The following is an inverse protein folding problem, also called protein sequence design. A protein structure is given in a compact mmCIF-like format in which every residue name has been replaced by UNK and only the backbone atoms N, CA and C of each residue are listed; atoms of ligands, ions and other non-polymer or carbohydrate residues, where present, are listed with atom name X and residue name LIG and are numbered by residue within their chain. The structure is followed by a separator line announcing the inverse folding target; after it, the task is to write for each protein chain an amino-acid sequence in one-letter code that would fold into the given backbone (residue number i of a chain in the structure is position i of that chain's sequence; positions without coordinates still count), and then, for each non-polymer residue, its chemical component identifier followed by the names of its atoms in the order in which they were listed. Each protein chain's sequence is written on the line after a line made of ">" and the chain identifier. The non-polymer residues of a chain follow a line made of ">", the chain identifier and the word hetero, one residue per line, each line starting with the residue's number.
data_IF_179949397165
#
_entry.id   IF_179949397165
#
_cell.length_a   1.000
_cell.length_b   1.000
_cell.length_c   1.000
_cell.angle_alpha   90.00
_cell.angle_beta   90.00
_cell.angle_gamma   90.00
#
_symmetry.space_group_name_H-M   'P 1'
#
loop_
_entity.id
_entity.type
_entity.pdbx_description
1 polymer ?
#
# COMPACT_ATOMS: atom_id res chain seq x y z
N UNK A 1 -4.63 11.45 -38.25
CA UNK A 1 -5.64 11.06 -37.18
C UNK A 1 -4.86 11.03 -35.86
N UNK A 2 -4.82 11.92 -34.99
CA UNK A 2 -4.23 11.65 -33.62
C UNK A 2 -4.10 10.17 -32.77
N UNK A 3 -4.14 9.21 -32.99
CA UNK A 3 -4.23 8.13 -32.13
C UNK A 3 -4.38 8.19 -30.64
N UNK A 4 -4.99 9.11 -29.97
CA UNK A 4 -4.83 8.78 -28.47
C UNK A 4 -6.11 8.48 -27.69
N UNK A 5 -5.85 7.32 -27.15
CA UNK A 5 -7.34 7.10 -26.52
C UNK A 5 -6.95 7.81 -24.91
N UNK A 6 -8.57 8.16 -24.97
CA UNK A 6 -8.48 8.95 -23.50
C UNK A 6 -9.02 7.80 -22.71
N UNK A 7 -8.52 7.44 -21.33
CA UNK A 7 -8.66 6.22 -20.19
C UNK A 7 -8.93 6.95 -19.12
N UNK A 8 -10.14 6.68 -18.39
CA UNK A 8 -10.53 6.81 -17.03
C UNK A 8 -9.99 6.43 -16.08
N UNK A 9 -9.23 5.82 -16.01
CA UNK A 9 -8.20 4.91 -14.81
C UNK A 9 -6.97 4.80 -15.78
N UNK A 10 -5.96 5.82 -15.15
CA UNK A 10 -4.34 5.80 -15.26
C UNK A 10 -3.58 4.96 -14.94
N UNK A 11 -4.15 3.82 -14.18
CA UNK A 11 -3.60 2.96 -13.13
C UNK A 11 -2.67 2.91 -12.18
N UNK A 12 -1.52 2.62 -11.78
CA UNK A 12 -0.65 2.56 -10.84
C UNK A 12 0.51 3.61 -11.36
N UNK A 13 0.79 4.75 -10.81
CA UNK A 13 1.69 5.69 -11.12
C UNK A 13 2.50 5.30 -10.03
N UNK A 14 3.77 5.60 -9.94
CA UNK A 14 5.37 5.60 -8.95
C UNK A 14 4.29 4.91 -7.66
N UNK A 15 3.49 3.96 -7.31
CA UNK A 15 3.23 3.05 -6.42
C UNK A 15 1.29 3.77 -6.06
N UNK A 16 1.08 4.53 -6.35
CA UNK A 16 -0.09 5.04 -5.96
C UNK A 16 -0.97 4.61 -7.01
N UNK A 17 -2.64 4.16 -6.96
CA UNK A 17 -3.75 4.31 -7.28
C UNK A 17 -3.88 5.53 -8.22
N UNK A 18 -4.03 6.11 -8.97
CA UNK A 18 -4.18 7.30 -10.54
C UNK A 18 -5.90 6.82 -10.77
N UNK A 19 -6.39 6.65 -10.07
CA UNK A 19 -8.25 7.01 -9.93
C UNK A 19 -8.41 8.43 -10.31
N UNK A 20 -8.59 8.66 -12.20
CA UNK A 20 -9.28 10.02 -12.49
C UNK A 20 -10.57 10.28 -11.01
N UNK A 21 -10.89 10.15 -10.37
CA UNK A 21 -11.80 10.52 -9.59
C UNK A 21 -11.41 10.69 -7.94
N UNK A 22 -12.33 11.03 -7.35
CA UNK A 22 -12.05 11.18 -5.85
C UNK A 22 -11.59 9.61 -5.12
N UNK A 23 -10.82 9.89 -4.16
CA UNK A 23 -10.15 8.75 -3.56
C UNK A 23 -11.12 7.73 -2.80
N UNK A 24 -11.67 6.58 -3.48
CA UNK A 24 -12.46 6.20 -1.83
C UNK A 24 -12.04 5.06 -1.25
N UNK A 25 -12.69 4.81 0.13
CA UNK A 25 -11.86 3.70 0.56
C UNK A 25 -10.99 2.74 0.42
N UNK A 26 -11.59 2.03 -1.24
CA UNK A 26 -11.12 0.84 -1.49
C UNK A 26 -9.76 1.03 -2.39
N UNK A 27 -9.19 2.34 -2.71
CA UNK A 27 -8.26 2.91 -3.32
C UNK A 27 -7.06 2.77 -2.07
N UNK A 28 -7.23 2.91 -0.96
CA UNK A 28 -6.14 2.16 0.10
C UNK A 28 -5.53 1.04 0.23
N UNK A 29 -6.63 -0.25 -0.01
CA UNK A 29 -6.13 -1.39 -0.13
C UNK A 29 -5.19 -1.54 -0.04
N UNK A 30 -4.16 -1.08 -1.19
CA UNK A 30 -3.33 -0.87 -1.65
C UNK A 30 -2.14 -0.82 -0.49
N UNK A 31 -2.47 0.23 0.34
CA UNK A 31 -1.67 0.48 1.43
C UNK A 31 -1.44 -0.66 2.71
N UNK A 32 -2.60 -1.10 2.63
CA UNK A 32 -3.06 -2.29 3.84
C UNK A 32 -2.23 -3.35 3.37
N UNK A 33 -2.56 -3.66 2.04
CA UNK A 33 -1.56 -4.97 1.40
C UNK A 33 0.00 -4.59 1.80
N UNK A 34 0.87 -3.81 1.48
CA UNK A 34 2.16 -3.24 1.69
C UNK A 34 2.27 -3.60 3.26
N UNK A 35 1.45 -3.27 3.89
CA UNK A 35 1.92 -3.45 5.46
C UNK A 35 1.78 -4.77 5.70
N UNK A 36 0.29 -5.64 5.36
CA UNK A 36 0.30 -7.11 5.69
C UNK A 36 1.86 -7.65 4.92
N UNK A 37 2.09 -7.44 3.54
CA UNK A 37 2.94 -8.52 3.41
C UNK A 37 4.51 -8.15 3.68
N UNK A 38 4.86 -6.81 4.34
CA UNK A 38 5.87 -6.52 4.96
C UNK A 38 5.73 -7.16 6.25
N UNK A 39 4.67 -7.05 7.15
CA UNK A 39 4.64 -7.73 8.65
C UNK A 39 5.07 -9.32 8.23
N UNK A 40 4.34 -9.87 7.33
CA UNK A 40 4.00 -11.36 7.33
C UNK A 40 5.55 -11.89 7.04
N UNK A 41 6.62 -10.74 5.98
CA UNK A 41 8.06 -11.10 6.10
C UNK A 41 8.42 -10.89 7.30
N UNK A 42 8.33 -10.86 8.18
CA UNK A 42 9.67 -10.86 9.79
C UNK A 42 8.99 -11.84 10.57
N UNK A 43 9.77 -12.76 11.07
CA UNK A 43 9.34 -13.67 11.81
C UNK A 43 9.33 -13.26 13.18
N UNK A 44 7.85 -13.16 13.15
CA UNK A 44 6.83 -12.22 14.55
C UNK A 44 6.66 -13.31 15.57
N UNK A 45 7.23 -14.72 15.37
CA UNK A 45 7.57 -15.33 16.58
C UNK A 45 8.97 -15.76 17.81
N UNK A 46 9.96 -14.79 16.87
CA UNK A 46 11.11 -14.47 17.29
C UNK A 46 11.13 -12.86 18.07
N UNK A 47 9.82 -12.52 18.25
CA UNK A 47 9.79 -11.30 18.61
C UNK A 47 8.89 -11.11 19.97
N UNK A 48 9.14 -10.50 20.69
CA UNK A 48 8.74 -10.37 22.66
C UNK A 48 7.23 -9.52 22.35
N UNK A 49 6.09 -9.20 22.57
CA UNK A 49 5.01 -8.44 22.46
C UNK A 49 5.74 -7.06 22.30
N UNK A 50 6.50 -6.80 22.61
CA UNK A 50 6.97 -5.12 23.11
C UNK A 50 8.15 -5.08 21.47
N UNK A 51 8.62 -5.97 20.78
CA UNK A 51 9.08 -5.76 19.28
C UNK A 51 7.97 -5.94 18.36
N UNK A 52 7.07 -6.48 18.56
CA UNK A 52 6.21 -6.63 17.26
C UNK A 52 5.13 -5.85 17.61
N UNK A 53 4.82 -4.58 18.81
CA UNK A 53 3.91 -3.57 18.81
C UNK A 53 5.00 -2.48 17.97
N UNK A 54 6.63 -2.73 18.21
CA UNK A 54 7.68 -1.90 17.89
C UNK A 54 7.91 -1.90 16.16
N UNK A 55 7.94 -3.18 15.94
CA UNK A 55 7.74 -3.13 14.26
C UNK A 55 6.37 -2.69 13.39
N UNK A 56 5.80 -2.87 14.14
CA UNK A 56 4.22 -2.67 13.55
C UNK A 56 4.46 -1.01 13.13
N UNK A 57 4.12 -0.78 14.09
CA UNK A 57 4.91 0.82 14.13
C UNK A 57 5.39 1.15 12.67
N UNK A 58 6.77 0.91 12.88
CA UNK A 58 8.30 1.25 12.45
C UNK A 58 7.84 0.95 10.51
N UNK A 59 6.91 0.11 10.42
CA UNK A 59 6.02 -0.97 9.11
C UNK A 59 5.45 0.40 9.18
N UNK A 60 4.34 0.80 9.76
CA UNK A 60 3.50 1.65 9.37
C UNK A 60 3.96 3.04 9.08
N UNK A 61 4.74 3.66 9.39
CA UNK A 61 5.89 4.39 9.33
C UNK A 61 6.76 4.61 8.10
N UNK A 62 7.30 3.61 7.50
CA UNK A 62 7.95 3.63 6.63
C UNK A 62 7.05 3.44 4.99
N UNK A 63 6.05 3.55 4.82
CA UNK A 63 5.09 3.77 4.02
C UNK A 63 4.22 5.24 3.84
#
# INVERSE_FOLDING_TARGET
>A
MSGFRETDQLGKYLGVPLTGRAPRREDFQYIIDQVQNKLASWKAHLLSFAGRVTLAKSVMEAI
#
